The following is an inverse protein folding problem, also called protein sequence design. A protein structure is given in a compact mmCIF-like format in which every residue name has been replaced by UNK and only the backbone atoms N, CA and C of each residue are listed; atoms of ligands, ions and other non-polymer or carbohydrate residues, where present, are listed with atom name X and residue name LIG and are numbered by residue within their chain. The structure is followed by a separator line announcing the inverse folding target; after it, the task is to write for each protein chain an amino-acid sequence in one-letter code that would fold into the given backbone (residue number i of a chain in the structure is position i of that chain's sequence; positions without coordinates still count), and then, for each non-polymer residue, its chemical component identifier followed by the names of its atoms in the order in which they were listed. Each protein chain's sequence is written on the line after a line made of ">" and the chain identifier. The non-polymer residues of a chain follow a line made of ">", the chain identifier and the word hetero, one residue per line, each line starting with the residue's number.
data_IF_543623798416
#
_entry.id   IF_543623798416
#
_cell.length_a   1.000
_cell.length_b   1.000
_cell.length_c   1.000
_cell.angle_alpha   90.00
_cell.angle_beta   90.00
_cell.angle_gamma   90.00
#
_symmetry.space_group_name_H-M   'P 1'
#
loop_
_entity.id
_entity.type
_entity.pdbx_description
1 polymer ?
#
# COMPACT_ATOMS: atom_id res chain seq x y z
N UNK A 1 4.83 20.83 -8.07
CA UNK A 1 4.79 19.66 -8.63
C UNK A 1 3.77 18.45 -8.59
N UNK A 2 2.84 18.85 -8.33
CA UNK A 2 1.54 17.82 -7.60
C UNK A 2 0.01 17.45 -8.32
N UNK A 3 1.04 16.39 -9.08
CA UNK A 3 -0.01 15.52 -10.04
C UNK A 3 -1.36 14.74 -8.64
N UNK A 4 -2.21 15.40 -8.68
CA UNK A 4 -3.76 14.98 -8.31
C UNK A 4 -3.82 13.34 -9.23
N UNK A 5 -3.90 12.24 -8.43
CA UNK A 5 -4.23 11.04 -9.02
C UNK A 5 -5.25 11.34 -9.80
N UNK A 6 -5.37 10.81 -11.10
CA UNK A 6 -6.28 10.85 -12.03
C UNK A 6 -7.40 10.41 -11.48
N UNK A 7 -7.28 9.05 -10.92
CA UNK A 7 -8.52 8.73 -10.04
C UNK A 7 -8.60 8.66 -8.84
N UNK A 8 -9.85 9.23 -8.34
CA UNK A 8 -9.89 8.79 -6.60
C UNK A 8 -9.59 7.73 -6.24
N UNK A 9 -9.50 7.49 -4.93
CA UNK A 9 -9.24 6.45 -4.31
C UNK A 9 -10.31 5.22 -4.21
N UNK A 10 -11.55 6.00 -4.34
CA UNK A 10 -12.42 4.80 -4.32
C UNK A 10 -12.55 3.83 -6.09
N UNK A 11 -12.14 4.70 -7.19
CA UNK A 11 -12.21 4.29 -8.39
C UNK A 11 -10.78 3.61 -7.74
N UNK A 12 -9.70 3.54 -7.53
CA UNK A 12 -8.57 2.99 -7.83
C UNK A 12 -9.29 1.52 -6.75
N UNK A 13 -9.87 1.55 -5.39
CA UNK A 13 -10.01 0.48 -4.73
C UNK A 13 -10.59 -0.63 -5.81
N UNK A 14 -11.55 0.06 -6.41
CA UNK A 14 -12.70 -0.89 -7.26
C UNK A 14 -12.15 -1.24 -8.06
N UNK A 15 -11.07 -0.99 -8.65
CA UNK A 15 -10.05 -1.45 -10.14
C UNK A 15 -9.70 -2.83 -9.43
N UNK A 16 -8.86 -2.55 -8.13
CA UNK A 16 -8.42 -3.72 -7.22
C UNK A 16 -9.53 -4.75 -6.88
N UNK A 17 -10.65 -4.23 -6.44
CA UNK A 17 -11.74 -5.04 -6.22
C UNK A 17 -12.03 -5.99 -7.36
N UNK A 18 -12.08 -5.41 -8.40
CA UNK A 18 -12.23 -5.86 -9.55
C UNK A 18 -11.87 -6.76 -10.58
N UNK A 19 -10.20 -6.57 -10.38
CA UNK A 19 -9.06 -7.24 -10.34
C UNK A 19 -8.52 -8.74 -10.01
N UNK A 20 -9.59 -9.14 -8.80
CA UNK A 20 -9.65 -9.95 -8.06
C UNK A 20 -7.97 -10.48 -7.67
N UNK A 21 -7.09 -9.49 -6.93
CA UNK A 21 -5.86 -9.67 -7.18
C UNK A 21 -5.75 -9.87 -5.72
N UNK A 22 -7.00 -9.42 -4.53
CA UNK A 22 -7.07 -9.40 -3.18
C UNK A 22 -8.73 -10.11 -2.94
N UNK A 23 -8.32 -10.63 -1.40
CA UNK A 23 -9.71 -10.89 -1.34
C UNK A 23 -10.47 -10.07 -0.53
N UNK A 24 -9.75 -9.07 0.29
CA UNK A 24 -9.96 -8.01 1.01
C UNK A 24 -9.40 -6.64 0.18
N UNK A 25 -10.15 -5.53 -0.11
CA UNK A 25 -9.29 -4.65 -0.52
C UNK A 25 -10.07 -3.22 0.45
N UNK A 26 -8.67 -2.70 1.02
CA UNK A 26 -9.42 -1.80 2.65
C UNK A 26 -8.60 0.09 1.50
N UNK A 27 -9.31 0.60 2.05
CA UNK A 27 -8.67 2.29 2.10
C UNK A 27 -8.12 2.11 3.05
N UNK A 28 -6.57 2.68 2.97
CA UNK A 28 -5.79 2.95 4.23
C UNK A 28 -6.15 4.60 4.33
N UNK A 29 -6.34 5.03 5.26
CA UNK A 29 -6.53 6.47 6.24
C UNK A 29 -5.00 7.10 5.78
N UNK A 30 -4.72 7.69 4.58
CA UNK A 30 -3.48 8.69 4.57
C UNK A 30 -3.21 9.63 5.58
N UNK A 31 -4.49 10.21 6.15
CA UNK A 31 -4.71 11.21 6.90
C UNK A 31 -4.76 10.69 8.51
N UNK A 32 -5.05 9.57 8.84
CA UNK A 32 -5.08 8.98 10.13
C UNK A 32 -4.03 7.86 10.86
N UNK A 33 -4.29 7.03 11.48
CA UNK A 33 -2.90 5.96 12.07
C UNK A 33 -3.84 4.85 11.14
N UNK A 34 -2.92 4.87 9.86
CA UNK A 34 -2.58 3.53 9.37
C UNK A 34 -2.28 2.24 10.38
N UNK A 35 -2.27 2.33 11.28
CA UNK A 35 -2.02 1.26 12.50
C UNK A 35 -3.16 0.99 13.10
N UNK A 36 -3.90 1.89 12.87
CA UNK A 36 -5.59 1.41 13.54
C UNK A 36 -6.19 0.23 12.41
N UNK A 37 -6.19 0.28 11.29
CA UNK A 37 -6.31 -1.01 10.01
C UNK A 37 -5.25 -2.21 10.97
N UNK A 38 -4.48 -2.44 10.95
CA UNK A 38 -3.61 -3.39 11.84
C UNK A 38 -4.44 -4.29 13.15
N UNK A 39 -4.85 -2.71 13.87
CA UNK A 39 -5.43 -3.43 15.10
C UNK A 39 -6.71 -3.82 14.43
N UNK A 40 -7.35 -3.50 13.88
CA UNK A 40 -8.53 -4.73 13.40
C UNK A 40 -8.50 -5.90 12.15
N UNK A 41 -7.63 -5.72 11.55
CA UNK A 41 -7.35 -7.01 11.05
C UNK A 41 -6.72 -7.79 11.93
N UNK A 42 -5.70 -7.34 12.39
CA UNK A 42 -4.49 -7.83 13.15
C UNK A 42 -4.10 -9.32 12.05
N UNK A 43 -3.48 -8.45 11.05
CA UNK A 43 -2.51 -9.59 10.41
C UNK A 43 -1.25 -10.33 10.89
N UNK A 44 -1.02 -11.57 10.86
CA UNK A 44 0.40 -12.13 11.21
C UNK A 44 1.33 -11.29 10.41
N UNK A 45 0.96 -11.28 8.95
CA UNK A 45 2.20 -10.54 7.95
C UNK A 45 1.76 -9.51 7.40
N UNK A 46 2.64 -8.47 7.02
CA UNK A 46 2.20 -7.08 6.62
C UNK A 46 3.32 -6.89 5.37
N UNK A 47 3.30 -6.83 4.19
CA UNK A 47 4.12 -6.63 3.50
C UNK A 47 4.04 -4.91 2.27
N UNK A 48 4.91 -4.72 3.38
CA UNK A 48 5.00 -3.12 2.33
C UNK A 48 6.11 -2.99 1.25
N UNK A 49 5.60 -1.78 0.53
CA UNK A 49 6.09 -1.64 -0.56
C UNK A 49 7.33 -0.27 -0.63
N UNK A 50 8.36 -0.94 -1.29
CA UNK A 50 10.09 0.30 -1.38
C UNK A 50 9.37 1.85 -0.77
N UNK A 51 8.47 2.81 -1.51
CA UNK A 51 8.03 3.88 -1.61
C UNK A 51 8.04 4.32 -0.41
N UNK A 52 6.96 3.13 0.55
CA UNK A 52 6.30 3.19 1.72
C UNK A 52 7.42 3.69 2.40
N UNK A 53 7.07 5.15 2.92
CA UNK A 53 8.24 6.06 4.07
C UNK A 53 7.17 5.45 5.32
N UNK A 54 7.02 4.20 6.27
CA UNK A 54 6.04 3.38 7.44
C UNK A 54 7.83 3.02 8.09
N UNK A 55 7.26 3.74 9.45
CA UNK A 55 8.38 2.96 10.52
C UNK A 55 8.24 1.68 10.88
N UNK A 56 8.45 0.63 10.38
CA UNK A 56 8.42 -0.99 11.06
C UNK A 56 8.84 -1.04 12.11
N UNK A 57 9.64 -0.29 12.71
CA UNK A 57 9.63 -0.29 14.39
C UNK A 57 8.99 0.38 15.41
N UNK A 58 7.70 1.06 14.36
CA UNK A 58 6.47 1.61 15.70
C UNK A 58 5.64 0.84 15.44
N UNK A 59 5.01 -0.25 14.10
CA UNK A 59 4.71 -1.23 13.81
C UNK A 59 5.10 -2.48 15.22
N UNK A 60 6.38 -3.04 14.87
CA UNK A 60 6.58 -3.74 15.98
C UNK A 60 6.46 -3.56 17.19
N UNK A 61 7.03 -2.11 17.86
CA UNK A 61 6.64 -1.50 19.42
C UNK A 61 5.20 -1.84 19.54
N UNK A 62 3.79 -1.93 18.56
CA UNK A 62 2.60 -1.66 18.88
C UNK A 62 2.01 -3.21 18.66
N UNK A 63 2.72 -4.20 18.04
CA UNK A 63 2.55 -5.31 17.38
C UNK A 63 3.66 -6.31 17.51
N UNK A 64 4.22 -6.30 18.48
CA UNK A 64 5.52 -7.14 18.54
C UNK A 64 5.41 -8.50 18.15
N UNK A 65 4.37 -9.22 17.74
CA UNK A 65 4.18 -10.48 16.89
C UNK A 65 4.17 -10.29 15.12
N UNK A 66 4.38 -8.59 14.67
CA UNK A 66 3.65 -9.10 13.30
C UNK A 66 5.10 -8.76 12.27
N UNK A 67 5.18 -10.10 11.41
CA UNK A 67 6.05 -9.62 10.47
C UNK A 67 6.16 -8.82 9.60
N UNK A 68 7.28 -8.10 8.98
CA UNK A 68 6.55 -7.26 8.25
C UNK A 68 8.09 -7.44 7.04
N UNK A 69 7.61 -7.04 6.24
CA UNK A 69 8.61 -7.73 4.49
C UNK A 69 8.14 -6.45 3.90
N UNK A 70 9.53 -5.58 3.76
CA UNK A 70 9.28 -4.60 2.69
C UNK A 70 10.10 -5.32 1.31
N UNK A 71 8.90 -5.33 0.06
CA UNK A 71 8.55 -5.85 -0.74
C UNK A 71 10.21 -5.02 -1.84
N UNK A 72 10.84 -5.60 -2.25
CA UNK A 72 11.88 -4.54 -3.39
C UNK A 72 10.77 -3.89 -4.37
N UNK A 73 11.20 -3.17 -4.73
CA UNK A 73 10.95 -2.19 -6.12
C UNK A 73 10.48 -3.52 -7.42
N UNK A 74 9.40 -4.06 -7.87
CA UNK A 74 9.74 -4.73 -9.27
C UNK A 74 9.98 -4.16 -10.35
N UNK A 75 11.12 -4.07 -10.77
CA UNK A 75 11.68 -3.52 -12.10
C UNK A 75 11.42 -2.29 -12.13
N UNK A 76 11.99 -1.53 -11.50
CA UNK A 76 12.07 0.06 -11.90
C UNK A 76 12.16 0.72 -13.57
N UNK A 77 12.90 -0.32 -14.08
CA UNK A 77 13.71 -0.15 -15.58
C UNK A 77 12.40 0.04 -16.67
N UNK A 78 11.64 -0.89 -16.18
CA UNK A 78 10.40 -1.42 -17.55
C UNK A 78 9.20 -0.78 -17.67
N UNK A 79 8.61 0.05 -16.87
CA UNK A 79 6.94 0.46 -16.56
C UNK A 79 7.10 1.85 -16.41
N UNK A 80 8.05 2.62 -17.20
CA UNK A 80 8.36 4.36 -17.20
C UNK A 80 6.90 4.32 -17.71
N UNK A 81 5.51 4.90 -17.63
CA UNK A 81 4.17 5.24 -18.01
C UNK A 81 4.99 6.98 -18.74
N UNK A 82 6.10 7.64 -18.73
CA UNK A 82 6.69 8.32 -19.68
C UNK A 82 7.05 8.08 -20.93
N UNK A 83 6.66 6.51 -21.50
CA UNK A 83 7.04 5.96 -22.99
C UNK A 83 5.95 5.88 -23.77
N UNK A 84 4.51 6.26 -23.28
CA UNK A 84 3.25 5.43 -23.98
C UNK A 84 2.47 7.48 -24.17
N UNK A 85 3.13 8.36 -24.28
CA UNK A 85 2.53 9.74 -24.76
C UNK A 85 3.30 9.69 -26.32
N UNK A 86 2.86 9.08 -26.72
CA UNK A 86 2.73 9.29 -28.44
C UNK A 86 1.61 9.93 -29.22
#
# INVERSE_FOLDING_TARGET
>A
KGFLPTYSEEVRKRNVEDAKIADLVVLGNYNSDIFKILEEIKPDIVALGYDQRVKEAEILKRFPGLEIIRMEPYQSDKYKSSFYRK
#
